data_IF_415059620643
#
_entry.id   IF_415059620643
#
_cell.length_a   1.000
_cell.length_b   1.000
_cell.length_c   1.000
_cell.angle_alpha   90.00
_cell.angle_beta   90.00
_cell.angle_gamma   90.00
#
_symmetry.space_group_name_H-M   'P 1'
#
loop_
_entity.id
_entity.type
_entity.pdbx_description
1 polymer ?
#
# COMPACT_ATOMS: atom_id res chain seq x y z
N UNK A 1 -11.25 -5.62 -21.82
CA UNK A 1 -10.31 -5.05 -21.68
C UNK A 1 -9.40 -5.94 -21.62
N UNK A 2 -8.07 -5.84 -21.89
CA UNK A 2 -7.19 -7.10 -21.37
C UNK A 2 -5.64 -5.38 -21.09
N UNK A 3 -5.51 -6.07 -19.53
CA UNK A 3 -4.35 -5.42 -19.01
C UNK A 3 -3.07 -5.80 -18.85
N UNK A 4 -2.01 -5.34 -19.05
CA UNK A 4 -0.74 -5.97 -19.17
C UNK A 4 0.40 -5.53 -17.81
N UNK A 5 1.08 -5.76 -17.50
CA UNK A 5 2.06 -5.27 -16.46
C UNK A 5 3.21 -5.01 -17.19
N UNK A 6 3.21 -3.27 -16.87
CA UNK A 6 4.30 -2.95 -17.13
C UNK A 6 5.35 -2.65 -16.60
N UNK A 7 5.07 -2.48 -15.43
CA UNK A 7 6.69 -2.94 -14.26
C UNK A 7 6.32 -3.85 -12.71
N UNK A 8 7.08 -4.15 -12.39
CA UNK A 8 6.65 -5.16 -11.14
C UNK A 8 8.09 -4.66 -10.11
N UNK A 9 7.78 -4.72 -9.15
CA UNK A 9 8.78 -4.93 -7.93
C UNK A 9 8.48 -5.28 -6.58
N UNK A 10 9.55 -6.13 -5.75
CA UNK A 10 8.68 -6.46 -4.34
C UNK A 10 9.84 -6.56 -3.63
N UNK A 11 9.71 -6.08 -2.21
CA UNK A 11 10.28 -6.00 -1.41
C UNK A 11 9.81 -6.70 0.09
N UNK A 12 10.75 -6.86 0.84
CA UNK A 12 10.74 -8.02 1.71
C UNK A 12 12.31 -7.48 3.11
N UNK A 13 11.74 -7.56 4.13
CA UNK A 13 12.24 -7.13 5.27
C UNK A 13 13.65 -8.49 5.69
N UNK A 14 14.93 -8.20 5.97
CA UNK A 14 15.60 -7.19 6.45
C UNK A 14 16.19 -6.58 4.68
N UNK A 15 15.70 -5.09 5.46
CA UNK A 15 16.42 -3.64 4.00
C UNK A 15 16.85 -2.92 4.58
N UNK A 16 18.28 -2.53 4.39
CA UNK A 16 18.58 -1.18 5.15
C UNK A 16 17.58 0.07 4.53
N UNK A 17 16.60 0.60 5.22
CA UNK A 17 15.51 1.43 4.70
C UNK A 17 15.73 2.66 4.93
N UNK A 18 16.08 3.77 3.96
CA UNK A 18 15.89 5.16 4.42
C UNK A 18 14.35 5.59 5.43
N UNK A 19 14.44 6.58 6.52
CA UNK A 19 13.48 6.95 7.37
C UNK A 19 12.18 7.83 6.04
N UNK A 20 11.19 7.34 6.62
CA UNK A 20 9.87 8.13 5.59
C UNK A 20 9.29 8.88 7.00
N UNK A 21 9.88 10.71 6.89
CA UNK A 21 9.33 10.98 7.69
C UNK A 21 7.61 11.29 8.14
N UNK A 22 7.47 10.97 9.76
CA UNK A 22 6.15 11.03 10.16
C UNK A 22 5.68 9.45 10.05
N UNK A 23 6.80 8.40 9.68
CA UNK A 23 5.98 6.92 9.43
C UNK A 23 7.66 5.98 10.19
N UNK A 24 7.48 5.80 11.58
CA UNK A 24 8.37 5.83 12.38
C UNK A 24 8.10 4.25 13.42
N UNK A 25 6.87 4.28 13.65
CA UNK A 25 6.66 3.04 14.72
C UNK A 25 6.04 1.80 13.83
N UNK A 26 6.40 1.45 12.67
CA UNK A 26 6.14 0.17 11.71
C UNK A 26 7.17 -0.10 10.59
N UNK A 27 7.05 -1.15 9.95
CA UNK A 27 7.66 -0.86 8.64
C UNK A 27 6.27 -0.67 7.41
N UNK A 28 5.34 -0.83 7.79
CA UNK A 28 3.90 -0.89 6.50
C UNK A 28 4.18 0.12 6.16
N UNK A 29 4.11 1.58 6.26
CA UNK A 29 4.27 2.46 5.66
C UNK A 29 5.78 3.06 4.67
N UNK A 30 6.67 2.95 5.48
CA UNK A 30 7.91 3.05 4.65
C UNK A 30 8.44 1.54 3.58
N UNK A 31 7.62 0.80 3.75
CA UNK A 31 8.04 -1.04 2.81
C UNK A 31 6.58 -0.28 1.65
N UNK A 32 5.46 0.35 1.73
CA UNK A 32 4.62 0.67 0.82
C UNK A 32 5.46 1.93 -0.18
N UNK A 33 6.05 3.09 1.03
CA UNK A 33 6.76 3.83 -0.23
C UNK A 33 8.12 2.84 -0.96
N UNK A 34 9.10 2.31 -0.83
CA UNK A 34 10.12 1.17 -1.06
C UNK A 34 9.68 0.48 -2.40
N UNK A 35 8.37 -0.07 -1.99
CA UNK A 35 7.73 -0.49 -3.31
C UNK A 35 7.28 0.29 -4.52
N UNK A 36 6.72 1.03 -4.24
CA UNK A 36 6.19 2.13 -4.99
C UNK A 36 7.45 2.79 -5.62
N UNK A 37 8.81 3.10 -5.30
CA UNK A 37 9.99 3.82 -5.44
C UNK A 37 10.50 2.89 -6.44
N UNK A 38 10.81 1.79 -6.51
CA UNK A 38 11.45 0.58 -6.75
C UNK A 38 10.62 0.39 -8.36
N UNK A 39 9.07 0.00 -8.15
CA UNK A 39 8.56 -0.09 -9.14
C UNK A 39 8.26 1.06 -10.10
N UNK A 40 7.95 2.64 -10.04
CA UNK A 40 8.49 3.77 -10.41
C UNK A 40 9.83 4.35 -11.50
N UNK A 41 10.95 3.39 -10.77
CA UNK A 41 12.08 3.57 -11.09
C UNK A 41 11.73 3.47 -12.45
N UNK A 42 12.75 4.53 -13.07
CA UNK A 42 12.72 4.32 -14.96
C UNK A 42 11.25 4.40 -15.55
N UNK A 43 10.44 4.62 -15.03
CA UNK A 43 9.14 4.27 -15.70
C UNK A 43 9.04 6.03 -15.91
N UNK A 44 8.40 6.18 -17.15
CA UNK A 44 7.82 7.33 -17.52
C UNK A 44 6.15 7.32 -17.57
N UNK A 45 5.48 7.91 -16.68
CA UNK A 45 4.02 8.05 -16.53
C UNK A 45 3.93 9.68 -16.57
N UNK A 46 2.03 10.32 -16.72
CA UNK A 46 1.46 11.50 -15.79
C UNK A 46 1.06 10.87 -14.59
N UNK A 47 1.32 12.06 -13.75
CA UNK A 47 1.31 11.59 -12.43
C UNK A 47 -0.82 12.24 -12.16
N UNK A 48 -0.97 12.83 -13.19
CA UNK A 48 -2.41 13.22 -13.41
C UNK A 48 -3.22 12.14 -13.94
N UNK A 49 -2.54 11.49 -14.86
CA UNK A 49 -3.06 9.75 -15.46
C UNK A 49 -2.78 8.76 -14.48
N UNK A 50 -1.90 8.75 -13.27
CA UNK A 50 -2.06 7.59 -12.78
C UNK A 50 -2.83 7.67 -11.57
N UNK A 51 -3.32 6.30 -11.48
CA UNK A 51 -4.17 6.21 -10.49
C UNK A 51 -3.22 5.20 -9.36
N UNK A 52 -3.76 5.32 -8.03
CA UNK A 52 -2.45 4.31 -6.84
C UNK A 52 -3.82 3.63 -6.12
N UNK A 53 -3.15 2.35 -5.85
CA UNK A 53 -4.16 1.40 -5.48
C UNK A 53 -3.96 0.58 -4.42
N UNK A 54 -3.93 0.62 -2.98
CA UNK A 54 -3.33 0.03 -2.17
C UNK A 54 -4.21 -0.78 -1.33
N UNK A 55 -3.72 -2.26 -1.03
CA UNK A 55 -4.68 -3.18 -0.41
C UNK A 55 -3.74 -3.87 0.64
N UNK A 56 -3.70 -3.83 1.87
CA UNK A 56 -3.62 -4.47 2.75
C UNK A 56 -5.04 -5.01 3.41
N UNK A 57 -5.00 -6.28 3.98
CA UNK A 57 -6.04 -6.94 4.94
C UNK A 57 -5.98 -6.52 6.15
N UNK A 58 -4.66 -6.32 7.17
CA UNK A 58 -4.55 -5.49 8.59
C UNK A 58 -4.28 -4.37 8.74
N UNK A 59 -3.53 -3.46 7.55
CA UNK A 59 -3.16 -2.64 7.43
C UNK A 59 -2.00 -2.00 8.40
N UNK A 60 -1.76 -1.07 8.74
CA UNK A 60 -0.65 -0.42 10.07
C UNK A 60 -1.61 -1.14 10.85
N UNK A 61 -1.00 -2.02 11.19
CA UNK A 61 -2.04 -3.15 12.73
C UNK A 61 -0.86 -2.76 13.73
N UNK A 62 0.53 -2.40 13.44
CA UNK A 62 1.52 -2.25 14.61
C UNK A 62 0.80 -1.21 15.27
N UNK A 63 1.28 0.29 14.29
CA UNK A 63 0.94 1.37 14.56
C UNK A 63 -0.60 1.52 15.31
N UNK A 64 -1.73 0.73 14.56
CA UNK A 64 -2.60 0.83 15.26
C UNK A 64 -3.04 0.21 16.97
N UNK A 65 -2.14 -1.02 17.12
CA UNK A 65 -1.60 -1.45 18.23
C UNK A 65 -1.19 -0.41 19.64
N UNK A 66 -0.14 -0.46 19.14
CA UNK A 66 0.81 1.02 20.20
C UNK A 66 -0.13 2.28 20.28
N UNK A 67 -1.41 2.69 19.61
CA UNK A 67 -1.78 3.54 19.89
C UNK A 67 -3.20 3.33 20.91
N UNK A 68 -3.78 2.02 20.59
CA UNK A 68 -4.66 1.55 21.43
C UNK A 68 -3.98 1.53 22.62
N UNK A 69 -3.11 1.02 22.80
CA UNK A 69 -2.69 0.55 24.37
C UNK A 69 -2.15 1.55 25.21
N UNK A 70 -1.59 2.57 24.60
CA UNK A 70 -1.40 4.12 25.21
C UNK A 70 -2.28 4.42 25.84
N UNK A 71 -3.54 4.68 24.65
CA UNK A 71 -4.96 5.16 25.17
C UNK A 71 -5.49 4.27 26.43
N UNK A 72 -6.02 2.76 26.28
CA UNK A 72 -5.95 2.61 27.11
C UNK A 72 -5.79 2.29 28.77
N UNK A 73 -4.14 2.56 28.44
CA UNK A 73 -2.71 3.02 29.86
C UNK A 73 -3.24 3.97 30.18
N UNK A 74 -4.18 5.66 29.72
CA UNK A 74 -4.32 6.53 29.91
C UNK A 74 -3.11 7.68 30.33
N UNK A 75 -2.14 7.34 28.83
CA UNK A 75 -0.66 7.38 28.72
C UNK A 75 -1.13 8.56 27.52
N UNK A 76 -1.03 9.83 28.07
CA UNK A 76 -0.37 10.87 26.63
C UNK A 76 0.52 10.01 25.20
N UNK A 77 0.23 10.06 24.62
CA UNK A 77 0.61 9.84 23.18
C UNK A 77 0.74 11.01 22.24
N UNK A 78 1.86 10.55 21.33
CA UNK A 78 2.03 11.36 20.23
C UNK A 78 0.51 11.13 19.61
N UNK A 79 -0.02 12.42 19.09
CA UNK A 79 -1.69 12.48 18.66
C UNK A 79 -1.89 11.97 16.80
N UNK A 80 -0.45 12.47 16.51
CA UNK A 80 -0.01 11.81 14.90
C UNK A 80 -0.08 10.21 14.82
N UNK A 81 -0.29 9.29 16.13
CA UNK A 81 -0.43 7.96 15.94
C UNK A 81 -1.96 7.28 15.57
N UNK A 82 -2.79 8.29 15.88
CA UNK A 82 -4.29 8.01 15.26
C UNK A 82 -4.52 8.29 13.44
N UNK A 83 -3.79 9.62 12.94
CA UNK A 83 -3.50 9.72 11.66
C UNK A 83 -2.56 8.62 10.99
N UNK A 84 -1.42 8.42 11.51
CA UNK A 84 -0.70 7.23 10.78
C UNK A 84 -1.20 6.02 10.81
N UNK A 85 -1.91 5.52 11.79
CA UNK A 85 -2.42 4.03 12.32
C UNK A 85 -3.23 4.16 10.35
N UNK A 86 -4.07 5.17 9.53
CA UNK A 86 -4.81 4.26 8.63
C UNK A 86 -3.79 4.19 7.64
N UNK A 87 -3.96 2.90 7.37
CA UNK A 87 -3.65 2.24 5.78
C UNK A 87 -3.40 3.45 4.95
N UNK A 88 -4.17 4.44 4.56
CA UNK A 88 -3.97 4.97 3.36
C UNK A 88 -3.71 6.46 3.69
N UNK A 89 -2.45 6.55 4.81
CA UNK A 89 -1.82 7.85 5.63
C UNK A 89 -0.96 8.19 4.60
N UNK A 90 -0.19 7.16 4.10
CA UNK A 90 1.43 6.94 3.52
C UNK A 90 1.03 7.45 1.70
N UNK A 91 -0.52 6.76 1.26
CA UNK A 91 -0.57 7.61 0.00
C UNK A 91 -0.50 9.22 0.03
N UNK A 92 -0.35 9.79 0.45
CA UNK A 92 -0.90 11.37 0.63
C UNK A 92 1.28 11.43 0.29
N UNK A 93 1.98 11.05 1.51
CA UNK A 93 3.16 11.40 0.97
C UNK A 93 3.86 10.57 0.11
N UNK A 94 3.32 9.58 -1.07
CA UNK A 94 3.53 9.06 -2.11
C UNK A 94 3.31 9.82 -3.36
N UNK A 95 2.03 10.75 -3.01
CA UNK A 95 1.59 10.97 -4.48
C UNK A 95 2.57 12.39 -4.40
N UNK A 96 2.81 13.14 -2.87
CA UNK A 96 3.84 14.14 -3.26
C UNK A 96 4.89 14.13 -4.17
N UNK A 97 5.42 12.85 -3.31
CA UNK A 97 6.66 12.61 -3.95
C UNK A 97 6.98 12.39 -5.59
N UNK A 98 6.23 12.18 -6.02
CA UNK A 98 6.18 11.31 -7.65
C UNK A 98 5.22 12.15 -8.00
N UNK A 99 4.75 13.27 -7.68
CA UNK A 99 3.96 14.60 -8.38
C UNK A 99 2.47 13.63 -9.29
N UNK A 100 2.13 13.11 -8.31
CA UNK A 100 0.73 11.95 -8.66
C UNK A 100 -0.42 12.89 -7.62
N UNK A 101 -1.45 12.87 -9.05
CA UNK A 101 -2.34 14.03 -8.72
C UNK A 101 -3.66 13.12 -9.01
N UNK A 102 -3.73 11.74 -9.85
CA UNK A 102 -4.50 10.97 -9.79
C UNK A 102 -5.48 10.29 -8.67
N UNK A 103 -6.35 9.21 -8.51
CA UNK A 103 -6.93 8.88 -7.76
C UNK A 103 -6.12 8.07 -6.84
N UNK A 104 -6.24 8.29 -5.55
CA UNK A 104 -5.50 7.60 -4.31
C UNK A 104 -6.77 6.23 -3.69
N UNK A 105 -6.49 5.33 -3.75
CA UNK A 105 -7.79 4.31 -3.52
C UNK A 105 -6.67 3.35 -2.31
N UNK A 106 -7.27 3.29 -0.95
CA UNK A 106 -7.46 2.12 -0.39
C UNK A 106 -8.17 0.85 0.27
N UNK A 107 -7.79 0.38 0.02
CA UNK A 107 -9.27 -0.89 0.28
C UNK A 107 -8.40 -2.20 1.37
N UNK A 108 -8.87 -2.86 2.34
CA UNK A 108 -8.78 -4.06 2.41
C UNK A 108 -9.34 -5.14 1.87
N UNK A 109 -8.38 -6.18 1.66
CA UNK A 109 -8.42 -7.21 0.62
C UNK A 109 -7.40 -8.25 1.10
N UNK A 110 -7.71 -9.53 0.48
CA UNK A 110 -7.25 -10.26 0.07
C UNK A 110 -6.70 -10.66 -1.57
N UNK A 111 -5.76 -10.27 -1.82
CA UNK A 111 -5.05 -9.77 -3.08
C UNK A 111 -5.89 -10.26 -4.44
N UNK A 112 -6.81 -11.15 -4.35
CA UNK A 112 -7.88 -11.42 -5.62
C UNK A 112 -8.32 -9.64 -6.40
N UNK A 113 -8.82 -8.99 -5.41
CA UNK A 113 -9.70 -7.98 -5.66
C UNK A 113 -8.77 -6.80 -6.11
N UNK A 114 -7.35 -7.01 -5.64
CA UNK A 114 -6.85 -5.88 -6.03
C UNK A 114 -6.89 -5.60 -7.69
N UNK A 115 -6.41 -6.37 -8.61
CA UNK A 115 -6.24 -6.28 -10.00
C UNK A 115 -7.67 -6.35 -10.57
N UNK A 116 -8.74 -6.72 -9.99
CA UNK A 116 -9.68 -6.20 -10.00
C UNK A 116 -10.54 -5.02 -9.91
N UNK A 117 -10.09 -4.21 -8.67
CA UNK A 117 -10.19 -2.86 -8.86
C UNK A 117 -9.21 -2.35 -9.66
N UNK A 118 -7.96 -2.15 -10.11
CA UNK A 118 -7.23 -1.59 -11.36
C UNK A 118 -8.10 -1.84 -12.49
N UNK A 119 -8.58 -3.27 -12.68
CA UNK A 119 -9.39 -3.21 -13.97
C UNK A 119 -10.50 -1.87 -14.54
N UNK A 120 -11.26 -2.16 -13.18
CA UNK A 120 -12.23 -1.46 -12.94
C UNK A 120 -11.90 0.33 -13.08
N UNK A 121 -10.67 0.89 -12.50
CA UNK A 121 -10.08 2.03 -12.53
C UNK A 121 -9.84 2.46 -13.60
N UNK A 122 -9.47 1.54 -14.29
CA UNK A 122 -9.13 1.83 -15.86
C UNK A 122 -9.93 1.93 -16.89
N UNK A 123 -11.18 1.67 -16.37
CA UNK A 123 -12.30 2.12 -17.65
C UNK A 123 -12.27 3.39 -17.51
N UNK A 124 -11.75 4.21 -16.61
CA UNK A 124 -11.65 5.64 -16.62
C UNK A 124 -10.39 5.91 -18.17
N UNK A 125 -11.35 6.97 -18.98
CA UNK A 125 -10.25 7.12 -20.08
C UNK A 125 -9.42 8.15 -19.82
N UNK A 126 -9.48 8.61 -18.92
CA UNK A 126 -8.84 9.72 -18.32
C UNK A 126 -7.31 9.41 -17.89
N UNK A 127 -7.61 7.99 -17.27
CA UNK A 127 -6.58 7.30 -16.42
C UNK A 127 -5.67 6.17 -17.90
N UNK A 128 -4.22 6.50 -18.12
CA UNK A 128 -3.23 5.82 -18.51
C UNK A 128 -2.66 4.37 -17.58
N UNK A 129 -2.74 4.37 -16.29
CA UNK A 129 -2.04 3.41 -15.65
C UNK A 129 -2.83 3.68 -14.25
N UNK A 130 -2.44 2.12 -13.66
CA UNK A 130 -2.94 2.15 -11.82
C UNK A 130 -1.74 1.41 -11.48
N UNK A 131 -0.94 2.02 -10.58
CA UNK A 131 -0.07 1.43 -9.35
C UNK A 131 -0.86 1.23 -8.58
N UNK A 132 -0.61 -0.53 -8.80
CA UNK A 132 -1.27 -1.13 -7.44
C UNK A 132 -0.19 -1.63 -6.32
N UNK A 133 -0.52 -1.87 -5.29
CA UNK A 133 0.38 -1.68 -4.40
C UNK A 133 -0.12 -2.77 -3.08
N UNK A 134 0.38 -3.68 -3.06
CA UNK A 134 -0.25 -4.81 -1.86
C UNK A 134 1.12 -4.50 -0.91
N UNK A 135 0.66 -5.07 0.56
CA UNK A 135 1.47 -4.78 2.04
C UNK A 135 0.90 -5.67 2.59
N UNK A 136 1.64 -6.57 3.31
CA UNK A 136 1.24 -7.28 4.78
C UNK A 136 2.82 -7.39 5.56
N UNK A 137 2.26 -6.79 7.18
CA UNK A 137 3.51 -7.10 7.79
C UNK A 137 3.35 -8.66 8.51
N UNK A 138 4.11 -9.42 8.91
CA UNK A 138 4.56 -10.64 9.86
C UNK A 138 3.65 -10.65 11.17
N UNK A 139 2.39 -11.16 11.53
CA UNK A 139 1.68 -11.00 12.52
C UNK A 139 2.19 -11.15 13.77
N UNK A 140 1.62 -10.30 14.05
CA UNK A 140 1.75 -10.10 15.89
C UNK A 140 0.24 -10.27 17.03
N UNK A 141 0.30 -10.85 18.19
CA UNK A 141 -0.45 -11.48 18.39
C UNK A 141 -2.07 -11.20 17.79
N UNK A 142 -2.53 -10.05 17.81
CA UNK A 142 -3.63 -9.36 17.49
C UNK A 142 -3.82 -9.66 16.07
N UNK A 143 -3.23 -9.44 15.35
CA UNK A 143 -3.37 -9.65 13.65
C UNK A 143 -3.40 -11.19 13.80
N UNK A 144 -2.47 -12.27 14.01
CA UNK A 144 -2.50 -13.87 14.44
C UNK A 144 -3.77 -13.68 14.23
N UNK A 145 -5.05 -13.13 15.60
CA UNK A 145 -6.26 -13.57 16.12
C UNK A 145 -6.94 -13.48 14.64
N UNK A 146 -6.91 -11.87 14.20
CA UNK A 146 -7.69 -11.93 13.04
C UNK A 146 -7.56 -12.21 12.16
N UNK A 147 -6.21 -13.04 11.39
CA UNK A 147 -5.83 -14.21 10.32
C UNK A 147 -6.70 -15.30 10.68
N UNK A 148 -6.53 -16.09 11.93
CA UNK A 148 -7.55 -17.25 12.64
C UNK A 148 -8.69 -16.79 12.15
N UNK A 149 -9.74 -15.54 12.54
CA UNK A 149 -11.00 -15.46 12.53
C UNK A 149 -11.71 -15.60 11.02
N UNK A 150 -10.46 -14.65 9.89
CA UNK A 150 -10.59 -14.60 8.72
C UNK A 150 -10.63 -15.75 7.82
N UNK A 151 -9.70 -16.96 8.65
CA UNK A 151 -9.61 -18.23 7.66
C UNK A 151 -8.77 -17.85 6.66
N UNK A 152 -7.28 -16.57 6.83
CA UNK A 152 -6.13 -16.37 6.12
C UNK A 152 -5.36 -16.88 6.48
N UNK A 153 -4.24 -16.99 5.99
CA UNK A 153 -3.02 -17.02 6.22
C UNK A 153 -2.31 -15.78 6.18
N UNK A 154 -1.55 -15.61 7.73
CA UNK A 154 -0.75 -14.72 7.58
C UNK A 154 1.32 -15.12 6.51
N UNK A 155 0.96 -13.56 6.45
CA UNK A 155 2.96 -13.96 5.62
C UNK A 155 3.89 -14.35 6.55
N UNK A 156 4.65 -15.00 6.27
CA UNK A 156 5.74 -15.15 7.26
C UNK A 156 6.92 -14.32 7.69
N UNK A 157 7.35 -13.55 6.51
CA UNK A 157 7.99 -11.98 7.24
C UNK A 157 7.53 -10.79 6.31
N UNK A 158 7.36 -9.75 6.59
CA UNK A 158 6.80 -8.45 5.98
C UNK A 158 7.34 -8.51 4.26
N UNK A 159 6.22 -8.42 3.42
CA UNK A 159 5.83 -8.56 2.13
C UNK A 159 5.53 -7.18 1.51
N UNK A 160 5.92 -6.49 0.61
CA UNK A 160 5.29 -5.59 -0.13
C UNK A 160 5.50 -6.16 -1.49
N UNK A 161 4.70 -5.51 -2.83
CA UNK A 161 4.72 -5.92 -4.06
C UNK A 161 3.71 -4.71 -4.54
N UNK A 162 4.53 -4.24 -5.53
CA UNK A 162 3.62 -3.55 -6.59
C UNK A 162 3.63 -3.54 -8.31
N UNK A 163 2.62 -3.15 -8.98
CA UNK A 163 2.64 -3.54 -10.11
C UNK A 163 1.82 -2.25 -11.16
N UNK A 164 2.49 -1.62 -11.57
CA UNK A 164 2.47 -0.73 -12.92
C UNK A 164 1.47 -1.66 -14.06
N UNK A 165 0.41 -1.22 -13.97
CA UNK A 165 -0.60 -1.63 -14.55
C UNK A 165 -1.22 -1.25 -16.34
N UNK A 166 -1.42 -1.17 -17.43
CA UNK A 166 -1.73 -0.20 -17.98
C UNK A 166 -3.42 -0.54 -18.97
N UNK A 167 -3.93 -0.53 -19.80
CA UNK A 167 -4.41 -0.53 -21.14
C UNK A 167 -3.76 -1.14 -21.95
N UNK A 168 -3.86 -2.64 -22.42
CA UNK A 168 -3.60 -3.05 -23.58
C UNK A 168 -3.63 -2.22 -24.94
N UNK A 169 -3.22 -1.74 -25.68
CA UNK A 169 -3.50 -1.14 -26.80
C UNK A 169 -4.01 -1.98 -27.43
N UNK A 170 -5.37 -2.20 -28.42
CA UNK A 170 -5.59 -3.06 -29.32
C UNK A 170 -4.90 -2.60 -30.24
N UNK A 171 -3.82 -3.56 -30.69
CA UNK A 171 -3.49 -3.42 -32.34
C UNK A 171 -4.12 -3.24 -33.24
N UNK A 172 -4.77 -2.03 -34.01
CA UNK A 172 -5.62 -1.62 -34.77
C UNK A 172 -4.82 -2.30 -36.23
#
# INVERSE_FOLDING_TARGET
>A
MSTHVRAFASVETPVDRAAVPGFVESDFNPMVHDVASACLAGQDFDGDRLAVVLASLMGDATTTDLASTLLAAGQVHNPLLFMQATANSILGYVSREFDITGPLISLSSTDHELFAVADLVLTDPDLDAVLTISVELSPNPRTAQAYRMLGASPPERDVATAFLLERATEDM
#
